data_IF_468502624146
#
_entry.id   IF_468502624146
#
_cell.length_a   1.000
_cell.length_b   1.000
_cell.length_c   1.000
_cell.angle_alpha   90.00
_cell.angle_beta   90.00
_cell.angle_gamma   90.00
#
_symmetry.space_group_name_H-M   'P 1'
#
loop_
_entity.id
_entity.type
_entity.pdbx_description
1 polymer ?
#
# COMPACT_ATOMS: atom_id res chain seq x y z
N UNK A 1 -9.16 15.82 -22.71
CA UNK A 1 -8.88 14.35 -22.92
C UNK A 1 -8.40 13.72 -21.32
N UNK A 2 -7.96 14.62 -20.20
CA UNK A 2 -8.49 13.90 -18.90
C UNK A 2 -9.14 13.35 -18.05
N UNK A 3 -10.73 13.95 -18.74
CA UNK A 3 -11.89 13.82 -18.21
C UNK A 3 -12.66 12.22 -18.60
N UNK A 4 -11.85 11.90 -20.14
CA UNK A 4 -12.59 11.01 -20.74
C UNK A 4 -11.71 9.49 -20.18
N UNK A 5 -10.44 9.59 -19.64
CA UNK A 5 -9.33 8.58 -19.10
C UNK A 5 -9.75 8.24 -17.52
N UNK A 6 -9.54 6.94 -17.02
CA UNK A 6 -9.30 6.68 -15.83
C UNK A 6 -7.82 7.15 -15.69
N UNK A 7 -7.90 7.96 -14.78
CA UNK A 7 -6.04 8.72 -14.24
C UNK A 7 -6.02 7.91 -12.83
N UNK A 8 -4.54 7.42 -12.76
CA UNK A 8 -4.47 6.63 -11.63
C UNK A 8 -2.80 7.13 -11.15
N UNK A 9 -2.47 7.21 -10.02
CA UNK A 9 -1.44 7.19 -8.98
C UNK A 9 -0.99 6.02 -8.49
N UNK A 10 0.17 5.82 -8.29
CA UNK A 10 0.47 4.37 -8.22
C UNK A 10 0.95 4.36 -6.89
N UNK A 11 1.51 5.53 -5.79
CA UNK A 11 1.84 5.59 -4.87
C UNK A 11 1.61 6.97 -3.90
N UNK A 12 1.40 6.93 -2.96
CA UNK A 12 1.52 7.82 -2.12
C UNK A 12 1.79 7.44 -0.08
N UNK A 13 2.38 7.80 0.53
CA UNK A 13 2.93 7.94 1.59
C UNK A 13 2.14 8.30 2.98
N UNK A 14 0.86 8.85 2.36
CA UNK A 14 0.35 9.69 3.27
C UNK A 14 -0.23 8.67 4.11
N UNK A 15 -0.28 7.84 4.41
CA UNK A 15 -1.02 6.42 5.53
C UNK A 15 -0.12 6.34 6.49
N UNK A 16 1.43 6.73 6.63
CA UNK A 16 2.22 7.16 7.48
C UNK A 16 1.72 7.74 8.18
N UNK A 17 1.18 8.46 8.29
CA UNK A 17 0.67 9.00 9.66
C UNK A 17 -0.91 9.24 10.09
N UNK A 18 -1.60 8.22 9.37
CA UNK A 18 -2.87 7.81 9.99
C UNK A 18 -2.97 7.47 11.38
N UNK A 19 -2.40 6.45 11.48
CA UNK A 19 -2.13 6.11 13.21
C UNK A 19 -1.68 7.07 14.20
N UNK A 20 -1.31 8.16 13.74
CA UNK A 20 -0.43 9.71 14.44
C UNK A 20 -2.04 10.53 14.93
N UNK A 21 -2.91 10.24 13.71
CA UNK A 21 -3.98 11.56 13.80
C UNK A 21 -3.64 12.78 12.87
N UNK A 22 -2.15 12.75 12.43
CA UNK A 22 -1.86 13.96 11.80
C UNK A 22 -1.95 14.13 10.59
N UNK A 23 -3.04 13.37 9.83
CA UNK A 23 -3.03 13.78 8.29
C UNK A 23 -3.86 12.19 7.86
N UNK A 24 -5.20 12.83 6.71
CA UNK A 24 -6.40 12.39 6.31
C UNK A 24 -6.34 12.50 4.84
N UNK A 25 -6.72 11.68 4.17
CA UNK A 25 -7.25 11.64 2.76
C UNK A 25 -7.62 12.80 2.39
N UNK A 26 -8.71 13.41 3.49
CA UNK A 26 -9.68 14.47 3.50
C UNK A 26 -9.10 15.99 3.58
N UNK A 27 -7.13 15.59 4.08
CA UNK A 27 -7.08 17.29 4.45
C UNK A 27 -6.25 18.15 3.37
N UNK A 28 -6.21 18.90 3.31
CA UNK A 28 -5.34 19.45 1.95
C UNK A 28 -4.07 19.99 2.51
N UNK A 29 -4.12 20.67 3.99
CA UNK A 29 -2.93 21.69 3.81
C UNK A 29 -1.34 20.83 3.70
N UNK A 30 -1.00 20.15 4.47
CA UNK A 30 0.64 19.94 4.16
C UNK A 30 0.55 18.42 3.41
N UNK A 31 -0.86 17.70 3.19
CA UNK A 31 -0.55 16.00 2.63
C UNK A 31 -0.25 16.41 0.98
N UNK A 32 0.42 15.40 0.31
CA UNK A 32 0.94 15.88 -1.20
C UNK A 32 -0.67 15.28 -2.01
N UNK A 33 -1.21 14.57 -0.84
CA UNK A 33 -2.68 14.05 -1.89
C UNK A 33 -3.61 14.15 -0.51
N UNK A 34 -4.34 14.76 -1.02
CA UNK A 34 -5.79 14.61 -0.73
C UNK A 34 -7.21 14.74 -1.42
N UNK A 35 -8.34 14.28 -1.07
CA UNK A 35 -9.85 14.57 -1.99
C UNK A 35 -9.42 15.64 -2.60
N UNK A 36 -9.49 16.65 -1.64
CA UNK A 36 -9.52 18.33 -2.68
C UNK A 36 -8.24 18.35 -3.46
N UNK A 37 -6.91 18.02 -3.39
CA UNK A 37 -5.65 18.42 -4.34
C UNK A 37 -6.17 16.98 -5.75
N UNK A 38 -6.82 16.06 -4.97
CA UNK A 38 -7.09 14.69 -6.64
C UNK A 38 -8.58 15.67 -7.36
N UNK A 39 -8.89 16.39 -6.82
CA UNK A 39 -10.10 16.76 -7.09
C UNK A 39 -9.84 18.17 -8.38
N UNK A 40 -8.64 19.22 -7.63
CA UNK A 40 -8.20 20.15 -8.53
C UNK A 40 -7.26 19.31 -9.53
N UNK A 41 -6.43 18.31 -9.18
CA UNK A 41 -5.61 18.05 -10.12
C UNK A 41 -6.13 17.05 -11.43
N UNK A 42 -7.35 16.75 -11.63
CA UNK A 42 -8.22 15.54 -12.05
C UNK A 42 -7.64 14.65 -11.95
N UNK A 43 -7.28 13.88 -10.64
CA UNK A 43 -6.59 12.08 -10.85
C UNK A 43 -8.19 11.69 -10.01
N UNK A 44 -8.34 10.50 -10.37
CA UNK A 44 -9.45 9.59 -10.01
C UNK A 44 -9.48 9.00 -9.52
N UNK A 45 -7.46 7.99 -9.47
CA UNK A 45 -7.78 6.87 -8.64
C UNK A 45 -5.97 7.24 -8.05
N UNK A 46 -6.10 6.71 -6.49
CA UNK A 46 -4.52 6.82 -5.76
C UNK A 46 -4.27 5.62 -5.09
N UNK A 47 -3.17 4.88 -5.02
CA UNK A 47 -2.44 4.33 -4.17
C UNK A 47 -2.20 4.81 -3.02
N UNK A 48 -2.50 4.06 -1.73
CA UNK A 48 -2.18 4.34 -0.84
C UNK A 48 -1.37 3.53 -0.01
N UNK A 49 -0.28 3.60 0.53
CA UNK A 49 0.58 3.35 0.72
C UNK A 49 0.90 2.72 2.11
N UNK A 50 0.78 1.38 2.61
CA UNK A 50 1.31 0.89 4.02
C UNK A 50 2.69 1.01 4.28
N UNK A 51 3.92 2.02 4.58
CA UNK A 51 5.25 1.97 4.06
C UNK A 51 5.45 1.19 5.44
N UNK A 52 6.31 0.12 5.70
CA UNK A 52 7.28 -0.23 6.93
C UNK A 52 8.81 -0.06 6.88
N UNK A 53 9.18 1.24 7.72
CA UNK A 53 10.73 0.86 7.61
C UNK A 53 11.18 -0.50 7.91
N UNK A 54 12.32 -0.52 7.26
CA UNK A 54 13.24 -1.81 7.48
C UNK A 54 13.48 -1.84 9.19
N UNK A 55 13.55 -3.22 9.74
CA UNK A 55 13.48 -2.90 10.95
C UNK A 55 14.83 -4.27 11.10
N UNK A 56 15.62 -4.87 12.74
CA UNK A 56 15.94 -6.20 12.55
C UNK A 56 14.95 -7.39 11.79
N UNK A 57 15.79 -7.98 11.89
CA UNK A 57 15.11 -9.58 11.23
C UNK A 57 14.93 -10.60 12.00
N UNK A 58 15.19 -10.28 13.30
CA UNK A 58 14.30 -11.42 14.31
C UNK A 58 12.79 -11.66 14.48
N UNK A 59 12.54 -12.68 14.96
CA UNK A 59 11.37 -12.86 14.84
C UNK A 59 10.31 -11.68 15.77
N UNK A 60 10.89 -11.38 17.24
CA UNK A 60 10.26 -10.17 17.66
C UNK A 60 9.83 -9.45 17.11
N UNK A 61 10.63 -8.54 15.91
CA UNK A 61 10.62 -7.26 14.73
C UNK A 61 9.97 -7.63 13.89
N UNK A 62 10.11 -9.07 13.36
CA UNK A 62 8.85 -9.43 11.95
C UNK A 62 7.94 -9.61 12.92
N UNK A 63 6.99 -9.73 14.04
CA UNK A 63 6.15 -10.02 14.21
C UNK A 63 5.59 -8.39 14.43
N UNK A 64 6.17 -7.17 15.26
CA UNK A 64 5.93 -6.10 15.13
C UNK A 64 5.50 -5.65 13.66
N UNK A 65 6.41 -5.81 12.88
CA UNK A 65 6.32 -5.42 11.35
C UNK A 65 4.72 -5.61 10.83
N UNK A 66 4.10 -7.05 10.96
CA UNK A 66 2.73 -7.57 10.51
C UNK A 66 1.80 -6.71 11.50
N UNK A 67 1.97 -6.94 12.76
CA UNK A 67 1.38 -5.66 13.58
C UNK A 67 0.78 -4.23 13.01
N UNK A 68 2.19 -3.91 12.99
CA UNK A 68 2.06 -2.44 12.27
C UNK A 68 1.69 -2.28 11.02
N UNK A 69 2.00 -3.17 9.96
CA UNK A 69 1.27 -3.17 8.59
C UNK A 69 0.02 -3.73 8.64
N UNK A 70 -0.76 -4.69 9.69
CA UNK A 70 -2.00 -4.62 9.52
C UNK A 70 -3.07 -3.24 10.31
N UNK A 71 -2.42 -2.86 11.04
CA UNK A 71 -2.52 -1.30 11.80
C UNK A 71 -2.85 -0.21 10.64
N UNK A 72 -1.93 -0.36 9.64
CA UNK A 72 -1.98 0.53 9.00
C UNK A 72 -3.13 0.54 7.87
N UNK A 73 -2.90 -0.97 7.48
CA UNK A 73 -4.16 -0.93 6.49
C UNK A 73 -5.37 -0.47 6.85
N UNK A 74 -5.68 -0.89 8.02
CA UNK A 74 -6.76 -0.93 9.11
C UNK A 74 -7.44 0.76 9.28
N UNK A 75 -6.20 1.32 9.65
CA UNK A 75 -6.05 2.89 9.35
C UNK A 75 -6.46 3.32 8.32
N UNK A 76 -6.55 3.06 7.44
CA UNK A 76 -7.09 3.56 5.64
C UNK A 76 -8.27 3.07 5.50
N UNK A 77 -8.93 2.09 5.99
CA UNK A 77 -10.38 1.51 6.04
C UNK A 77 -11.19 2.81 7.12
N UNK A 78 -10.72 3.02 8.08
CA UNK A 78 -11.00 3.91 8.84
C UNK A 78 -11.21 5.33 8.34
N UNK A 79 -9.86 5.72 7.67
CA UNK A 79 -10.02 7.37 7.13
C UNK A 79 -11.03 7.54 6.22
N UNK A 80 -10.54 6.38 5.04
CA UNK A 80 -11.80 6.73 3.90
C UNK A 80 -12.77 6.51 4.29
N UNK A 81 -13.61 6.01 5.19
CA UNK A 81 -15.07 5.97 5.66
C UNK A 81 -15.46 7.25 5.59
N UNK A 82 -14.71 7.88 6.36
CA UNK A 82 -15.05 9.15 7.04
C UNK A 82 -15.75 10.25 6.11
N UNK A 83 -15.00 9.61 4.75
CA UNK A 83 -15.11 10.69 3.44
C UNK A 83 -16.15 9.72 2.58
N UNK A 84 -17.21 9.15 2.98
CA UNK A 84 -17.41 7.98 1.96
C UNK A 84 -18.37 8.84 0.96
N UNK A 85 -18.65 10.12 1.27
CA UNK A 85 -19.72 10.58 0.41
C UNK A 85 -18.55 11.20 -0.71
N UNK A 86 -17.48 11.20 -0.95
CA UNK A 86 -16.23 11.63 -1.40
C UNK A 86 -15.33 10.98 -1.97
N UNK A 87 -15.46 9.76 -1.43
CA UNK A 87 -14.55 8.79 -2.01
C UNK A 87 -14.73 7.30 -1.45
N UNK A 88 -13.99 6.24 -1.86
CA UNK A 88 -14.08 5.06 -1.57
C UNK A 88 -13.06 3.83 -2.01
N UNK A 89 -13.19 2.89 -1.37
CA UNK A 89 -11.61 1.86 -1.86
C UNK A 89 -12.24 1.23 -2.45
N UNK A 90 -10.89 0.95 -3.90
CA UNK A 90 -11.51 -0.37 -5.19
C UNK A 90 -10.49 -1.07 -4.67
N UNK A 91 -11.24 -2.12 -5.20
CA UNK A 91 -10.31 -3.50 -5.48
C UNK A 91 -10.13 -3.73 -6.92
N UNK A 92 -10.90 -3.52 -7.58
CA UNK A 92 -10.59 -3.53 -9.16
C UNK A 92 -10.28 -2.39 -9.77
N UNK A 93 -10.64 -2.29 -11.40
CA UNK A 93 -10.74 -1.21 -11.92
C UNK A 93 -12.15 -1.26 -12.48
N UNK A 94 -12.92 -2.12 -12.64
CA UNK A 94 -13.95 -1.45 -12.50
C UNK A 94 -14.90 -0.96 -11.06
N UNK A 95 -14.28 -0.85 -10.16
CA UNK A 95 -14.68 -0.59 -8.71
C UNK A 95 -14.26 1.37 -8.83
N UNK A 96 -12.94 1.95 -8.91
CA UNK A 96 -12.21 2.53 -9.81
C UNK A 96 -13.51 3.38 -11.16
N UNK A 97 -13.71 2.85 -11.68
CA UNK A 97 -14.88 3.00 -12.82
C UNK A 97 -16.05 3.73 -12.23
N UNK A 98 -16.29 2.77 -11.65
CA UNK A 98 -16.96 2.96 -10.86
C UNK A 98 -17.39 4.69 -10.13
N UNK A 99 -16.59 4.24 -8.86
CA UNK A 99 -16.54 5.58 -8.26
C UNK A 99 -16.23 6.97 -8.88
N UNK A 100 -15.13 6.60 -10.13
CA UNK A 100 -15.59 7.99 -11.29
C UNK A 100 -16.95 8.62 -11.37
N UNK A 101 -17.46 7.24 -11.90
CA UNK A 101 -18.87 7.82 -12.35
C UNK A 101 -19.94 8.23 -11.19
N UNK A 102 -19.39 7.91 -10.12
CA UNK A 102 -20.39 8.34 -8.61
C UNK A 102 -20.06 9.94 -8.76
N UNK A 103 -18.98 10.55 -9.30
CA UNK A 103 -18.07 11.74 -8.47
C UNK A 103 -17.23 11.73 -7.51
N UNK A 104 -17.09 10.18 -7.04
CA UNK A 104 -15.84 10.00 -6.18
C UNK A 104 -14.67 9.60 -6.45
N UNK A 105 -13.62 9.90 -5.63
CA UNK A 105 -12.13 9.52 -5.91
C UNK A 105 -11.97 7.82 -4.97
N UNK A 106 -11.28 6.93 -6.03
CA UNK A 106 -10.81 6.11 -5.96
C UNK A 106 -9.58 6.09 -5.01
N UNK A 107 -9.79 5.20 -3.88
CA UNK A 107 -8.34 4.44 -3.13
C UNK A 107 -8.09 3.00 -3.30
N UNK A 108 -7.01 2.71 -3.88
CA UNK A 108 -6.35 1.48 -3.70
C UNK A 108 -5.47 1.29 -2.78
N UNK A 109 -4.84 -0.22 -1.87
CA UNK A 109 -4.27 -0.45 -1.05
C UNK A 109 -2.56 -0.74 -1.47
N UNK A 110 -1.66 -0.62 -1.51
CA UNK A 110 -0.21 -1.02 -1.38
C UNK A 110 0.14 -1.39 -0.07
N UNK A 111 1.45 -2.41 0.08
CA UNK A 111 2.23 -2.55 0.92
C UNK A 111 3.81 -2.25 0.40
N UNK A 112 4.44 -1.07 1.27
CA UNK A 112 5.78 -0.74 0.58
C UNK A 112 6.21 -0.98 1.64
N UNK A 113 7.70 -2.43 0.93
CA UNK A 113 8.34 -3.14 1.98
C UNK A 113 7.74 -4.32 2.18
N UNK A 114 7.97 -5.43 1.61
CA UNK A 114 7.30 -6.63 2.24
C UNK A 114 8.16 -7.11 3.35
N UNK A 115 9.08 -6.92 4.14
CA UNK A 115 9.03 -6.93 6.20
C UNK A 115 7.54 -6.64 6.77
N UNK A 116 6.13 -6.60 6.23
CA UNK A 116 5.28 -6.11 6.28
C UNK A 116 4.82 -7.83 6.64
N UNK A 117 5.26 -8.53 5.78
CA UNK A 117 4.68 -10.09 5.94
C UNK A 117 4.97 -10.80 6.72
N UNK A 118 6.59 -10.13 7.86
CA UNK A 118 7.25 -10.79 8.69
C UNK A 118 7.78 -12.39 8.00
N UNK A 119 8.07 -13.15 8.69
CA UNK A 119 8.44 -14.89 8.68
C UNK A 119 7.40 -15.78 7.84
N UNK A 120 5.84 -15.34 7.75
CA UNK A 120 5.09 -16.22 7.23
C UNK A 120 5.12 -15.62 5.86
N UNK A 121 4.31 -16.39 5.05
CA UNK A 121 3.99 -16.50 3.44
C UNK A 121 2.73 -16.44 3.44
N UNK A 122 1.83 -17.03 4.66
CA UNK A 122 0.29 -16.86 4.90
C UNK A 122 -0.03 -15.38 5.51
N UNK A 123 0.80 -14.72 5.46
CA UNK A 123 0.25 -12.64 5.69
C UNK A 123 0.66 -12.43 3.95
N UNK A 124 0.82 -13.11 3.06
CA UNK A 124 0.44 -12.39 1.77
C UNK A 124 -1.08 -12.86 1.27
N UNK A 125 -1.42 -13.89 1.55
CA UNK A 125 -2.63 -14.31 1.56
C UNK A 125 -4.12 -13.42 2.71
N UNK A 126 -3.62 -13.01 3.80
CA UNK A 126 -4.38 -11.67 4.78
C UNK A 126 -4.01 -10.87 3.97
N UNK A 127 -3.10 -10.07 3.73
CA UNK A 127 -2.99 -8.78 3.05
C UNK A 127 -3.54 -8.80 2.02
N UNK A 128 -3.87 -9.93 1.10
CA UNK A 128 -4.55 -9.83 -0.71
C UNK A 128 -6.65 -10.21 -0.01
N UNK A 129 -6.58 -10.63 1.39
CA UNK A 129 -7.93 -10.52 2.03
C UNK A 129 -8.40 -9.51 2.40
N UNK A 130 -7.16 -8.38 2.56
CA UNK A 130 -7.47 -7.06 3.32
C UNK A 130 -7.62 -6.15 1.81
N UNK A 131 -7.44 -6.70 0.74
CA UNK A 131 -7.97 -5.52 -0.17
C UNK A 131 -6.77 -4.76 -0.78
N UNK A 132 -5.09 -5.53 -0.09
CA UNK A 132 -3.84 -5.07 -1.10
C UNK A 132 -3.82 -5.63 -2.68
N UNK A 133 -3.58 -4.67 -3.45
CA UNK A 133 -2.85 -4.89 -4.41
C UNK A 133 -1.89 -5.09 -5.18
N UNK A 134 -0.61 -4.37 -4.70
CA UNK A 134 0.25 -4.53 -5.06
C UNK A 134 1.24 -4.72 -3.23
N UNK A 135 2.38 -5.57 -3.10
CA UNK A 135 3.28 -5.07 -2.30
C UNK A 135 4.89 -4.94 -3.60
N UNK A 136 5.82 -4.06 -2.16
CA UNK A 136 7.10 -4.07 -2.96
C UNK A 136 8.17 -5.08 -2.32
N UNK A 137 9.21 -5.46 -2.68
CA UNK A 137 9.14 -6.87 -2.22
C UNK A 137 10.20 -6.32 -1.22
N UNK A 138 11.29 -5.18 -0.99
CA UNK A 138 11.92 -4.17 -0.22
C UNK A 138 11.64 -2.87 -0.66
N UNK A 139 12.05 -1.95 0.63
CA UNK A 139 12.80 -0.98 0.00
C UNK A 139 14.05 -0.46 0.22
N UNK A 140 14.38 0.22 1.14
CA UNK A 140 15.56 0.49 0.85
C UNK A 140 17.45 -0.46 1.74
N UNK A 141 16.67 -1.08 1.88
CA UNK A 141 17.49 -2.35 2.74
C UNK A 141 17.39 -3.67 2.54
N UNK A 142 17.60 -4.97 2.43
CA UNK A 142 17.94 -6.32 2.49
C UNK A 142 16.88 -6.14 3.40
N UNK A 143 15.76 -7.61 3.16
CA UNK A 143 15.09 -8.06 3.92
C UNK A 143 15.10 -9.52 3.62
N UNK A 144 13.85 -10.72 4.02
CA UNK A 144 14.06 -11.98 4.09
C UNK A 144 13.57 -12.33 2.71
N UNK A 145 13.35 -11.32 2.02
CA UNK A 145 12.23 -11.54 0.85
C UNK A 145 13.69 -11.49 -0.66
N UNK A 146 14.18 -10.54 -0.44
CA UNK A 146 15.30 -9.83 -1.82
C UNK A 146 16.09 -8.77 -1.03
N UNK A 147 17.40 -8.71 -1.44
CA UNK A 147 18.04 -7.49 -1.24
C UNK A 147 17.69 -6.59 -1.96
N UNK A 148 18.25 -5.20 -1.54
CA UNK A 148 17.80 -3.86 -1.99
C UNK A 148 18.82 -3.12 -3.18
N UNK A 149 18.29 -2.32 -3.66
CA UNK A 149 19.36 -1.38 -4.59
C UNK A 149 20.24 -0.44 -3.85
N UNK A 150 20.36 -0.23 -2.65
CA UNK A 150 20.82 0.60 -2.17
C UNK A 150 21.59 0.22 -0.83
N UNK A 151 21.08 0.16 0.41
CA UNK A 151 21.72 -0.77 1.23
C UNK A 151 21.67 -2.29 1.67
N UNK A 152 22.26 -2.92 1.02
CA UNK A 152 22.49 -4.21 0.32
C UNK A 152 24.09 -4.95 1.02
N UNK A 153 23.73 -5.94 1.33
CA UNK A 153 24.99 -6.40 1.48
C UNK A 153 25.64 -7.51 0.45
N UNK A 154 25.06 -7.43 -0.57
CA UNK A 154 24.81 -8.13 -1.80
C UNK A 154 24.05 -8.10 -2.79
N UNK A 155 24.00 -7.19 -3.41
CA UNK A 155 23.30 -6.64 -4.78
C UNK A 155 23.45 -7.44 -5.95
N UNK A 156 23.92 -8.75 -5.97
CA UNK A 156 24.11 -9.77 -6.82
C UNK A 156 23.37 -11.05 -6.49
N UNK A 157 22.31 -11.16 -5.27
CA UNK A 157 21.71 -12.06 -4.09
C UNK A 157 20.11 -11.88 -5.04
N UNK A 158 19.83 -10.82 -5.26
CA UNK A 158 18.38 -10.98 -5.77
C UNK A 158 17.62 -11.57 -4.29
N UNK A 159 16.24 -12.10 -5.21
CA UNK A 159 15.86 -12.83 -4.71
C UNK A 159 16.16 -14.20 -3.53
N UNK A 160 15.99 -14.37 -2.72
CA UNK A 160 15.66 -15.28 -1.82
C UNK A 160 15.14 -16.51 -1.89
N UNK A 161 15.37 -17.97 -1.32
CA UNK A 161 14.27 -18.44 -1.68
C UNK A 161 12.93 -18.27 -0.74
N UNK A 162 12.66 -17.95 -0.01
CA UNK A 162 11.51 -17.27 0.76
C UNK A 162 11.32 -15.94 -0.34
N UNK A 163 12.19 -15.55 -0.69
CA UNK A 163 11.20 -14.68 -1.90
C UNK A 163 10.56 -14.94 -3.14
N UNK A 164 11.71 -16.06 -3.48
CA UNK A 164 10.45 -16.73 -4.44
C UNK A 164 9.39 -17.53 -4.02
N UNK A 165 9.15 -18.20 -3.05
CA UNK A 165 8.27 -18.40 -2.75
C UNK A 165 7.16 -17.58 -2.52
N UNK A 166 7.50 -16.30 -1.96
CA UNK A 166 6.54 -15.21 -1.59
C UNK A 166 6.30 -14.61 -3.38
N UNK A 167 7.13 -13.97 -4.07
CA UNK A 167 6.47 -13.52 -5.49
C UNK A 167 5.24 -15.22 -5.94
N UNK A 168 6.19 -16.06 -6.14
CA UNK A 168 4.54 -17.25 -6.39
C UNK A 168 3.52 -17.39 -5.90
N UNK A 169 3.62 -16.98 -4.61
CA UNK A 169 2.24 -16.93 -3.47
C UNK A 169 1.84 -15.30 -4.09
N UNK A 170 2.21 -14.30 -4.47
CA UNK A 170 1.29 -13.08 -5.33
C UNK A 170 0.89 -13.41 -6.50
N UNK A 171 1.32 -13.92 -7.53
CA UNK A 171 1.06 -13.92 -8.82
C UNK A 171 -0.06 -14.87 -8.69
N UNK A 172 -0.02 -16.51 -7.85
CA UNK A 172 -1.30 -16.91 -7.96
C UNK A 172 -2.33 -16.16 -7.12
N UNK A 173 -2.13 -15.13 -6.14
CA UNK A 173 -3.26 -14.56 -5.91
C UNK A 173 -3.94 -13.45 -6.47
N UNK A 174 -3.19 -12.66 -7.65
CA UNK A 174 -3.39 -11.78 -8.37
C UNK A 174 -3.08 -10.63 -8.00
N UNK A 175 -1.65 -10.59 -7.13
CA UNK A 175 -1.30 -9.13 -6.58
C UNK A 175 0.22 -9.11 -7.30
#
# INVERSE_FOLDING_TARGET
>A
FHARILSVDTHTDTPLWFTRGAFSVGWRKSNQVSIQKMEEGKLDAQFLAAFLAQKERDEASSQKAVEHCTALIESIYKDVEKYKDYCGIALTEEDARRLKAEGKKAFFIGIENGYGIGKDIKNVKKYKDMGVQYMTLCHSYDNDICSSSTHTEDATKGLTAFGRKVVKEMNKLGM
#
